data_IF_504307321693
#
_entry.id   IF_504307321693
#
_cell.length_a   1.000
_cell.length_b   1.000
_cell.length_c   1.000
_cell.angle_alpha   90.00
_cell.angle_beta   90.00
_cell.angle_gamma   90.00
#
_symmetry.space_group_name_H-M   'P 1'
#
loop_
_entity.id
_entity.type
_entity.pdbx_description
1 polymer ?
#
# COMPACT_ATOMS: atom_id res chain seq x y z
N UNK A 1 4.71 10.12 0.97
CA UNK A 1 5.56 9.30 -0.04
C UNK A 1 4.81 9.59 -1.35
N UNK A 2 5.74 10.06 -2.45
CA UNK A 2 5.36 10.43 -3.74
C UNK A 2 6.04 9.38 -4.81
N UNK A 3 4.93 8.88 -5.55
CA UNK A 3 5.74 8.25 -7.01
C UNK A 3 4.74 8.82 -8.14
N UNK A 4 5.41 9.65 -9.14
CA UNK A 4 4.82 10.55 -10.22
C UNK A 4 3.89 10.91 -9.77
N UNK A 5 2.40 10.73 -10.04
CA UNK A 5 1.71 11.65 -9.53
C UNK A 5 0.50 11.29 -8.20
N UNK A 6 1.22 9.70 -7.98
CA UNK A 6 0.77 9.09 -7.32
C UNK A 6 1.06 9.89 -5.44
N UNK A 7 0.41 9.82 -4.47
CA UNK A 7 1.02 10.71 -3.15
C UNK A 7 0.20 10.03 -2.05
N UNK A 8 0.88 9.15 -1.48
CA UNK A 8 0.36 8.09 0.23
C UNK A 8 1.14 8.77 1.06
N UNK A 9 -0.01 9.03 2.21
CA UNK A 9 0.22 9.83 3.63
C UNK A 9 -0.32 8.58 4.42
N UNK A 10 0.49 8.36 5.40
CA UNK A 10 -0.04 8.06 6.60
C UNK A 10 -0.07 8.58 7.92
N UNK A 11 -1.34 8.33 8.35
CA UNK A 11 -1.26 9.45 9.62
C UNK A 11 -2.31 8.81 11.19
N UNK A 12 -1.54 9.15 12.25
CA UNK A 12 -1.84 8.72 13.46
C UNK A 12 -3.23 8.91 13.31
N UNK A 13 -4.09 8.29 13.80
CA UNK A 13 -5.37 8.54 14.23
C UNK A 13 -6.17 8.43 15.46
N UNK A 14 -5.19 9.66 16.38
CA UNK A 14 -5.40 10.39 17.32
C UNK A 14 -6.07 11.53 17.18
N UNK A 15 -7.11 12.18 17.90
CA UNK A 15 -8.18 13.09 18.10
C UNK A 15 -8.28 14.39 17.02
N UNK A 16 -7.06 14.94 16.84
CA UNK A 16 -6.96 16.32 15.79
C UNK A 16 -5.67 15.69 14.67
N UNK A 17 -4.99 14.73 14.86
CA UNK A 17 -3.76 14.60 13.74
C UNK A 17 -4.06 14.66 12.20
N UNK A 18 -3.72 16.20 12.15
CA UNK A 18 -3.77 16.16 10.67
C UNK A 18 -2.39 16.46 9.62
N UNK A 19 -1.44 16.32 10.65
CA UNK A 19 -0.16 16.09 10.16
C UNK A 19 0.22 14.74 10.19
N UNK A 20 0.84 14.07 8.73
CA UNK A 20 1.09 13.19 8.07
C UNK A 20 2.44 12.70 8.92
N UNK A 21 2.71 11.06 9.18
CA UNK A 21 3.86 10.86 9.80
C UNK A 21 4.93 11.16 9.10
N UNK A 22 5.82 11.41 9.54
CA UNK A 22 6.95 12.03 8.63
C UNK A 22 8.21 10.71 8.41
N UNK A 23 8.19 10.88 7.29
CA UNK A 23 9.28 10.19 6.41
C UNK A 23 10.24 10.43 6.80
N UNK A 24 11.52 9.31 6.39
CA UNK A 24 12.67 8.97 6.30
C UNK A 24 14.05 8.32 5.70
N UNK A 25 14.85 8.63 4.68
CA UNK A 25 15.18 7.83 3.89
C UNK A 25 14.37 7.28 2.91
N UNK A 26 13.67 7.99 1.97
CA UNK A 26 12.88 7.91 1.11
C UNK A 26 13.59 7.65 -0.10
N UNK A 27 13.13 6.54 -1.05
CA UNK A 27 14.15 5.62 -2.03
C UNK A 27 13.11 5.14 -2.59
N UNK A 28 13.59 5.02 -4.48
CA UNK A 28 12.64 3.93 -5.10
C UNK A 28 13.28 3.08 -5.20
N UNK A 29 13.26 1.57 -5.34
CA UNK A 29 14.06 0.29 -5.61
C UNK A 29 13.16 -0.41 -7.03
N UNK A 30 13.71 -1.23 -7.59
CA UNK A 30 12.62 -1.92 -8.66
C UNK A 30 12.87 -3.27 -7.82
N UNK A 31 11.80 -3.93 -8.08
CA UNK A 31 11.70 -5.52 -7.80
C UNK A 31 11.07 -6.35 -8.85
N UNK A 32 11.18 -7.50 -9.08
CA UNK A 32 10.28 -8.49 -9.45
C UNK A 32 8.83 -8.41 -9.01
N UNK A 33 8.43 -8.07 -9.59
CA UNK A 33 6.48 -8.20 -9.50
C UNK A 33 6.50 -9.65 -9.56
N UNK A 34 6.09 -10.36 -8.04
CA UNK A 34 6.03 -12.02 -8.25
C UNK A 34 4.36 -11.98 -8.40
N UNK A 35 3.76 -11.00 -7.92
CA UNK A 35 1.87 -11.30 -7.90
C UNK A 35 1.58 -11.72 -9.34
N UNK A 36 2.37 -10.76 -10.74
CA UNK A 36 1.90 -10.74 -11.88
C UNK A 36 3.61 -11.18 -12.98
N UNK A 37 4.35 -12.51 -12.27
CA UNK A 37 5.44 -13.04 -12.47
C UNK A 37 5.24 -13.59 -13.70
N UNK A 38 3.81 -13.97 -14.56
CA UNK A 38 3.44 -14.94 -15.32
C UNK A 38 2.84 -13.94 -16.46
N UNK A 39 3.12 -12.37 -16.45
CA UNK A 39 2.29 -11.76 -17.06
C UNK A 39 3.38 -11.26 -18.20
N UNK A 40 3.63 -11.38 -19.52
CA UNK A 40 4.99 -11.34 -20.50
C UNK A 40 5.20 -9.59 -20.41
N UNK A 41 4.61 -8.68 -19.76
CA UNK A 41 4.95 -7.15 -20.06
C UNK A 41 5.12 -7.00 -18.31
N UNK A 42 5.59 -7.81 -16.96
CA UNK A 42 5.96 -7.59 -15.84
C UNK A 42 7.30 -7.11 -16.43
N UNK A 43 7.84 -5.96 -15.99
CA UNK A 43 8.80 -4.98 -15.96
C UNK A 43 8.72 -4.86 -14.79
N UNK A 44 9.86 -5.27 -13.89
CA UNK A 44 9.77 -4.98 -12.41
C UNK A 44 8.92 -4.24 -11.72
N UNK A 45 8.48 -4.39 -10.62
CA UNK A 45 7.56 -3.34 -9.94
C UNK A 45 8.57 -2.41 -9.03
N UNK A 46 8.51 -0.82 -9.00
CA UNK A 46 8.80 0.19 -8.46
C UNK A 46 8.39 -0.02 -7.16
N UNK A 47 9.10 -0.12 -6.18
CA UNK A 47 9.08 0.06 -4.79
C UNK A 47 9.49 1.14 -4.00
N UNK A 48 8.65 2.20 -3.78
CA UNK A 48 8.99 3.90 -2.77
C UNK A 48 9.16 3.22 -1.30
N UNK A 49 10.13 2.89 -0.98
CA UNK A 49 10.61 2.70 0.65
C UNK A 49 11.21 4.01 1.44
N UNK A 50 10.26 3.90 2.51
CA UNK A 50 11.22 4.88 3.68
C UNK A 50 10.49 4.07 5.09
N UNK A 51 11.36 4.61 6.20
CA UNK A 51 11.72 4.83 7.20
C UNK A 51 10.02 5.79 8.27
N UNK A 52 9.45 4.96 9.06
CA UNK A 52 8.92 6.23 9.80
C UNK A 52 8.82 6.13 11.45
N UNK A 53 8.40 6.71 12.16
CA UNK A 53 8.94 6.61 13.46
C UNK A 53 7.35 6.08 14.06
N UNK A 54 7.77 4.74 14.47
CA UNK A 54 6.93 3.55 15.15
C UNK A 54 5.96 4.53 16.18
N UNK A 55 4.34 4.19 15.72
CA UNK A 55 3.48 4.29 16.65
C UNK A 55 3.85 3.02 18.15
N UNK A 56 2.90 2.69 19.41
CA UNK A 56 2.75 2.01 20.01
C UNK A 56 2.20 1.06 19.14
N UNK A 57 2.09 -0.65 19.40
CA UNK A 57 1.66 -1.50 18.76
C UNK A 57 0.15 -1.31 19.46
N UNK A 58 -0.78 -1.63 17.99
CA UNK A 58 -2.07 -1.25 18.17
C UNK A 58 -2.80 -0.19 17.87
N UNK A 59 -1.83 0.87 17.92
CA UNK A 59 -2.53 2.39 17.58
C UNK A 59 -3.09 2.58 16.62
N UNK A 60 -4.28 3.15 16.46
CA UNK A 60 -4.59 3.78 15.28
C UNK A 60 -4.21 3.87 14.27
N UNK A 61 -4.39 4.21 13.00
CA UNK A 61 -3.83 5.07 11.97
C UNK A 61 -4.85 5.19 10.63
N UNK A 62 -4.63 6.17 9.76
CA UNK A 62 -5.38 6.09 8.31
C UNK A 62 -4.09 6.25 7.48
N UNK A 63 -4.46 5.94 5.97
CA UNK A 63 -3.82 6.00 5.09
C UNK A 63 -4.46 7.14 3.94
N UNK A 64 -4.20 8.17 3.44
CA UNK A 64 -5.01 8.93 2.70
C UNK A 64 -3.74 8.51 0.97
N UNK A 65 -4.93 7.76 0.25
CA UNK A 65 -4.51 7.76 -1.31
C UNK A 65 -4.71 9.15 -2.24
N UNK A 66 -3.78 9.59 -2.44
CA UNK A 66 -3.63 11.15 -3.49
C UNK A 66 -3.14 10.47 -4.64
N UNK A 67 -4.09 11.26 -6.05
CA UNK A 67 -3.16 11.90 -6.95
C UNK A 67 -3.47 12.89 -7.38
N UNK A 68 -2.17 13.61 -7.87
CA UNK A 68 -2.47 15.01 -8.28
C UNK A 68 -2.95 15.36 -9.60
N UNK A 69 -2.99 14.20 -10.53
CA UNK A 69 -4.07 14.10 -11.57
C UNK A 69 -5.17 13.03 -11.64
N UNK A 70 -5.94 12.89 -12.88
CA UNK A 70 -6.86 11.81 -12.85
C UNK A 70 -5.50 10.61 -13.63
N UNK A 71 -5.68 9.83 -12.57
CA UNK A 71 -4.73 8.42 -13.04
C UNK A 71 -4.87 7.52 -14.52
N UNK A 72 -3.43 7.74 -15.31
CA UNK A 72 -3.59 7.54 -16.74
C UNK A 72 -3.04 6.26 -16.58
N UNK A 73 -3.74 4.92 -17.59
CA UNK A 73 -3.55 3.29 -16.99
C UNK A 73 -2.44 3.27 -17.84
N UNK A 74 -1.46 2.36 -17.86
CA UNK A 74 -0.54 2.09 -18.41
C UNK A 74 -0.45 1.72 -20.01
N UNK A 75 0.59 1.75 -20.46
CA UNK A 75 0.16 1.26 -22.59
C UNK A 75 0.14 -0.40 -22.13
N UNK A 76 0.84 -0.96 -21.03
CA UNK A 76 0.29 -2.20 -21.24
C UNK A 76 -1.15 -2.45 -21.04
N UNK A 77 -1.53 -2.41 -19.84
CA UNK A 77 -2.95 -2.28 -20.01
C UNK A 77 -3.86 -1.98 -20.72
N UNK A 78 -3.77 -0.73 -21.71
CA UNK A 78 -3.96 -0.35 -23.15
C UNK A 78 -4.24 -1.34 -24.13
N UNK A 79 -2.91 -1.63 -24.14
CA UNK A 79 -2.96 -3.48 -25.15
C UNK A 79 -3.51 -4.56 -24.41
N UNK A 80 -4.08 -4.42 -23.42
CA UNK A 80 -4.20 -6.01 -22.30
C UNK A 80 -5.97 -6.21 -23.23
N UNK A 81 -6.45 -4.81 -23.42
CA UNK A 81 -8.08 -4.76 -23.89
C UNK A 81 -8.38 -4.05 -24.34
N UNK A 82 -9.52 -4.14 -25.71
CA UNK A 82 -10.22 -3.28 -25.98
C UNK A 82 -11.49 -2.05 -25.46
N UNK A 83 -11.32 -2.94 -24.22
CA UNK A 83 -12.04 -2.07 -23.06
C UNK A 83 -11.40 -1.30 -22.28
N UNK A 84 -10.70 -0.23 -22.79
CA UNK A 84 -9.83 0.44 -22.07
C UNK A 84 -10.08 1.37 -20.75
N UNK A 85 -11.65 1.76 -21.35
CA UNK A 85 -12.37 2.68 -20.12
C UNK A 85 -12.87 1.78 -18.94
N UNK A 86 -12.80 0.72 -19.10
CA UNK A 86 -13.57 0.17 -17.88
C UNK A 86 -12.18 -0.29 -16.94
N UNK A 87 -10.91 0.16 -17.25
CA UNK A 87 -9.78 0.21 -16.26
C UNK A 87 -10.49 0.65 -15.09
N UNK A 88 -10.05 0.42 -13.62
CA UNK A 88 -10.43 1.04 -11.93
C UNK A 88 -8.87 0.83 -11.63
N UNK A 89 -8.39 1.84 -11.29
CA UNK A 89 -7.20 1.73 -10.28
C UNK A 89 -7.04 1.08 -8.53
N UNK A 90 -7.28 0.01 -7.67
CA UNK A 90 -7.21 0.13 -6.53
C UNK A 90 -6.05 -0.02 -6.05
N UNK A 91 -6.12 0.33 -4.49
CA UNK A 91 -4.85 0.93 -3.87
C UNK A 91 -5.22 -0.16 -2.50
N UNK A 92 -4.42 -1.15 -1.97
CA UNK A 92 -4.54 -2.26 -1.42
C UNK A 92 -2.91 -2.06 0.27
N UNK A 93 -3.87 -2.34 0.87
CA UNK A 93 -2.89 -2.36 2.35
C UNK A 93 -2.78 -3.25 2.86
N UNK A 94 -1.47 -3.29 2.80
CA UNK A 94 -1.10 -4.88 3.30
C UNK A 94 -0.23 -4.44 4.23
N UNK A 95 -0.21 -5.13 5.98
CA UNK A 95 0.77 -5.15 6.96
C UNK A 95 1.10 -6.35 7.00
N UNK A 96 2.84 -6.22 7.23
CA UNK A 96 3.17 -7.71 7.49
C UNK A 96 2.92 -8.68 6.52
N UNK A 97 2.97 -8.26 5.00
CA UNK A 97 2.33 -9.39 3.80
C UNK A 97 0.75 -9.66 4.10
N UNK A 98 0.51 -9.39 4.84
CA UNK A 98 -1.01 -9.80 5.12
C UNK A 98 -2.18 -8.40 4.42
N UNK A 99 -3.14 -8.98 3.28
CA UNK A 99 -3.93 -7.95 3.01
C UNK A 99 -4.80 -7.49 3.88
N UNK A 100 -5.31 -6.11 4.64
CA UNK A 100 -6.01 -5.88 5.41
C UNK A 100 -7.14 -5.13 5.32
N UNK A 101 -6.67 -4.36 3.86
CA UNK A 101 -7.73 -3.04 3.45
C UNK A 101 -8.00 -3.18 1.75
N UNK A 102 -8.58 -2.82 0.93
CA UNK A 102 -8.94 -2.43 -0.29
C UNK A 102 -9.25 -0.91 -0.48
N UNK A 103 -9.00 -0.23 -1.17
CA UNK A 103 -9.62 1.63 -1.80
C UNK A 103 -9.56 1.21 -2.79
N UNK A 104 -10.54 2.49 -3.46
CA UNK A 104 -10.36 3.26 -4.80
C UNK A 104 -10.01 4.46 -4.81
N UNK A 105 -9.06 4.95 -5.52
CA UNK A 105 -8.69 6.47 -5.63
C UNK A 105 -9.84 7.35 -6.03
N UNK A 106 -9.71 8.74 -5.35
CA UNK A 106 -9.48 8.84 -4.22
C UNK A 106 -10.28 8.80 -2.82
N UNK A 107 -9.39 8.34 -1.78
CA UNK A 107 -9.76 7.33 -0.69
C UNK A 107 -9.02 6.89 0.64
N UNK A 108 -9.95 7.62 1.73
CA UNK A 108 -9.27 7.49 3.29
C UNK A 108 -9.33 6.15 3.60
N UNK A 109 -8.60 5.31 3.41
CA UNK A 109 -8.48 4.12 4.20
C UNK A 109 -8.14 4.12 5.68
N UNK A 110 -9.06 3.96 6.50
CA UNK A 110 -9.07 3.85 8.42
C UNK A 110 -9.76 2.56 8.63
N UNK A 111 -10.24 1.69 7.92
CA UNK A 111 -10.99 0.31 8.39
C UNK A 111 -10.10 -0.85 7.54
N UNK A 112 -10.16 -1.78 8.41
CA UNK A 112 -9.54 -3.39 7.91
C UNK A 112 -11.13 -4.15 7.20
N UNK A 113 -11.03 -5.14 6.95
CA UNK A 113 -11.76 -6.05 6.75
C UNK A 113 -12.88 -6.57 7.87
N UNK A 114 -11.82 -6.71 8.92
CA UNK A 114 -12.15 -7.40 9.67
C UNK A 114 -13.55 -7.12 10.79
N UNK A 115 -14.75 -7.16 11.39
CA UNK A 115 -15.40 -6.92 11.92
C UNK A 115 -15.69 -7.28 13.32
N UNK A 116 -15.60 -6.04 14.04
CA UNK A 116 -15.89 -5.63 15.75
C UNK A 116 -17.18 -6.82 16.21
N UNK A 117 -16.66 -7.15 17.48
CA UNK A 117 -17.80 -7.30 18.60
C UNK A 117 -19.28 -6.63 18.06
N UNK A 118 -18.94 -5.59 18.32
CA UNK A 118 -20.42 -4.74 17.91
C UNK A 118 -20.99 -4.47 16.43
N UNK A 119 -19.84 -4.97 15.42
CA UNK A 119 -20.59 -4.91 14.26
C UNK A 119 -20.30 -3.89 13.17
N UNK A 120 -18.91 -3.03 14.04
CA UNK A 120 -18.47 -1.97 13.34
C UNK A 120 -17.26 -2.23 12.63
N UNK A 121 -16.55 -1.97 11.76
CA UNK A 121 -14.99 -2.53 10.81
C UNK A 121 -14.38 -2.44 12.08
N UNK A 122 -12.92 -3.06 12.17
CA UNK A 122 -11.81 -3.05 13.00
C UNK A 122 -11.12 -1.91 11.94
N UNK A 123 -10.25 -0.60 12.97
CA UNK A 123 -9.40 0.36 12.30
C UNK A 123 -7.95 -0.61 12.38
N UNK A 124 -7.63 0.26 11.20
CA UNK A 124 -5.82 0.01 10.97
C UNK A 124 -5.28 0.23 12.19
N UNK A 125 -4.39 -0.86 12.29
CA UNK A 125 -3.54 -0.70 13.77
C UNK A 125 -1.95 -0.96 13.62
N UNK A 126 -1.36 -0.24 14.28
CA UNK A 126 0.32 -0.12 14.06
C UNK A 126 0.39 -1.62 13.94
N UNK A 127 1.14 -2.19 13.02
CA UNK A 127 2.23 -3.39 13.90
C UNK A 127 3.13 -3.21 14.87
N UNK A 128 2.81 -4.63 15.91
CA UNK A 128 4.02 -4.70 16.54
C UNK A 128 5.46 -4.99 16.09
N UNK A 129 6.04 -3.94 16.56
CA UNK A 129 7.64 -3.37 15.96
C UNK A 129 8.45 -5.05 16.40
N UNK A 130 9.04 -5.61 15.33
CA UNK A 130 9.98 -6.86 15.40
C UNK A 130 11.27 -6.41 15.61
N UNK A 131 11.77 -6.58 16.99
CA UNK A 131 13.36 -6.15 16.91
C UNK A 131 14.31 -7.07 16.15
N UNK A 132 13.82 -8.43 16.13
CA UNK A 132 14.66 -9.14 15.22
C UNK A 132 15.03 -8.90 14.16
N UNK A 133 14.29 -7.50 13.27
CA UNK A 133 14.46 -7.15 11.87
C UNK A 133 16.16 -6.43 12.39
N UNK A 134 16.24 -5.46 13.12
CA UNK A 134 17.35 -4.83 13.50
C UNK A 134 18.77 -5.69 13.47
N UNK A 135 18.58 -6.91 13.55
CA UNK A 135 19.71 -7.70 13.37
C UNK A 135 19.97 -8.87 12.10
N UNK A 136 19.11 -8.54 11.02
CA UNK A 136 18.93 -8.92 9.85
C UNK A 136 20.48 -8.24 9.57
N UNK A 137 21.01 -9.42 8.89
CA UNK A 137 22.54 -8.38 7.94
C UNK A 137 22.04 -8.11 6.00
N UNK A 138 20.71 -8.60 5.71
CA UNK A 138 20.10 -8.24 4.80
C UNK A 138 19.07 -7.35 4.64
N UNK A 139 18.87 -6.65 3.57
CA UNK A 139 17.26 -5.34 3.54
C UNK A 139 17.16 -5.75 2.07
N UNK A 140 16.00 -6.07 1.72
CA UNK A 140 15.41 -6.34 0.63
C UNK A 140 14.08 -5.21 0.76
N UNK A 141 14.08 -4.39 -0.30
CA UNK A 141 13.02 -3.53 -0.54
C UNK A 141 11.55 -4.39 -1.31
N UNK A 142 11.52 -5.36 -1.41
CA UNK A 142 10.72 -6.51 -1.67
C UNK A 142 9.49 -7.11 -0.64
N UNK A 143 10.63 -7.07 0.80
CA UNK A 143 10.35 -8.40 2.36
C UNK A 143 8.84 -7.28 2.71
N UNK A 144 8.20 -8.09 3.59
CA UNK A 144 7.21 -7.96 3.85
C UNK A 144 7.09 -7.55 5.50
N UNK A 145 8.03 -8.01 6.29
CA UNK A 145 7.54 -8.38 7.44
C UNK A 145 8.11 -6.78 8.39
N UNK A 146 7.57 -6.28 9.08
CA UNK A 146 7.67 -4.74 9.20
C UNK A 146 7.64 -3.69 8.84
N UNK A 147 6.41 -3.83 8.16
CA UNK A 147 6.02 -3.05 7.00
C UNK A 147 4.73 -2.59 6.93
N UNK A 148 4.30 -1.54 6.58
CA UNK A 148 2.75 -1.54 6.14
C UNK A 148 2.65 -1.05 4.67
N UNK A 149 2.62 -1.77 3.74
CA UNK A 149 2.47 -1.09 2.17
C UNK A 149 1.17 -0.94 1.41
N UNK A 150 1.33 -0.35 0.88
CA UNK A 150 0.69 0.25 -0.16
C UNK A 150 1.00 0.00 -1.63
N UNK A 151 -0.30 -1.17 -2.49
CA UNK A 151 0.13 -1.14 -3.61
C UNK A 151 -0.92 -0.67 -4.27
N UNK A 152 -0.82 0.04 -5.43
CA UNK A 152 -1.31 0.34 -6.34
C UNK A 152 -1.45 -0.15 -7.74
N UNK A 153 -2.27 -0.89 -7.78
CA UNK A 153 -2.71 -1.65 -9.10
C UNK A 153 -4.22 -0.70 -9.76
N UNK A 154 -3.47 -1.41 -11.32
CA UNK A 154 -4.67 -1.41 -12.40
C UNK A 154 -5.42 -2.27 -12.81
N UNK A 155 -6.27 -2.73 -12.88
CA UNK A 155 -7.28 -4.04 -13.27
C UNK A 155 -8.72 -3.17 -13.64
N UNK A 156 -9.34 -4.66 -14.37
CA UNK A 156 -10.61 -4.42 -15.01
C UNK A 156 -11.75 -4.73 -13.58
N UNK A 157 -12.57 -5.01 -13.66
CA UNK A 157 -13.63 -4.98 -12.50
C UNK A 157 -14.28 -6.02 -13.02
N UNK A 158 -14.41 -7.27 -12.18
CA UNK A 158 -15.09 -8.29 -12.05
C UNK A 158 -16.19 -8.53 -10.96
N UNK A 159 -17.13 -9.61 -11.26
CA UNK A 159 -18.33 -9.64 -10.25
C UNK A 159 -18.07 -10.49 -9.19
N UNK A 160 -17.37 -10.43 -8.39
CA UNK A 160 -16.79 -10.99 -7.44
C UNK A 160 -16.91 -9.75 -6.18
N UNK A 161 -17.19 -10.25 -5.38
CA UNK A 161 -17.18 -9.29 -3.87
C UNK A 161 -16.19 -9.83 -3.19
N UNK A 162 -16.05 -10.65 -3.26
CA UNK A 162 -14.20 -10.91 -2.37
C UNK A 162 -13.14 -10.70 -3.41
N UNK A 163 -13.17 -10.85 -4.48
CA UNK A 163 -12.14 -10.00 -5.50
C UNK A 163 -12.64 -9.55 -6.94
N UNK A 164 -13.01 -8.39 -6.60
CA UNK A 164 -13.65 -7.15 -7.47
C UNK A 164 -12.64 -6.77 -8.38
N UNK A 165 -11.58 -6.96 -8.89
CA UNK A 165 -10.60 -6.49 -9.76
C UNK A 165 -9.65 -7.66 -10.20
N UNK A 166 -9.98 -7.51 -11.66
CA UNK A 166 -8.88 -8.64 -12.11
C UNK A 166 -7.67 -7.71 -12.62
N UNK A 167 -6.76 -7.72 -11.68
CA UNK A 167 -5.14 -7.36 -11.47
C UNK A 167 -4.61 -7.51 -12.92
N UNK A 168 -4.39 -6.47 -13.49
CA UNK A 168 -3.13 -6.91 -15.11
C UNK A 168 -1.42 -5.85 -14.52
N UNK A 169 -2.35 -5.21 -13.83
CA UNK A 169 -0.60 -4.55 -13.16
C UNK A 169 -0.55 -3.69 -12.01
N UNK A 170 0.65 -4.05 -11.28
CA UNK A 170 0.84 -3.09 -10.40
C UNK A 170 2.16 -1.85 -10.74
N UNK A 171 1.26 -0.89 -10.44
CA UNK A 171 1.79 0.34 -10.60
C UNK A 171 2.76 0.68 -9.90
N UNK A 172 2.69 0.58 -8.53
CA UNK A 172 3.95 0.91 -7.06
C UNK A 172 3.51 0.28 -6.10
N UNK A 173 4.27 0.65 -5.35
CA UNK A 173 4.63 0.01 -4.09
C UNK A 173 4.98 1.27 -3.29
N UNK A 174 4.33 1.79 -2.10
CA UNK A 174 4.71 2.59 -1.01
C UNK A 174 4.88 1.95 -0.24
N UNK A 175 6.52 1.49 0.51
CA UNK A 175 6.60 0.60 1.87
C UNK A 175 7.29 1.46 2.69
N UNK A 176 6.37 1.16 3.83
CA UNK A 176 6.92 2.46 5.36
C UNK A 176 7.39 1.57 6.47
N UNK A 177 8.18 1.72 6.37
CA UNK A 177 8.93 0.62 7.50
C UNK A 177 9.20 1.05 9.21
N UNK A 178 8.62 0.54 9.50
CA UNK A 178 8.06 1.66 11.03
C UNK A 178 9.61 1.37 12.17
N UNK A 179 10.19 2.01 12.55
CA UNK A 179 11.14 2.17 13.31
C UNK A 179 11.19 2.72 15.01
N UNK A 180 11.54 2.26 15.92
CA UNK A 180 11.16 2.41 17.54
C UNK A 180 12.35 3.83 17.39
N UNK A 181 11.31 4.66 17.84
CA UNK A 181 11.92 6.00 18.27
C UNK A 181 12.63 5.14 19.75
N UNK A 182 14.20 5.87 19.53
CA UNK A 182 14.98 5.50 20.57
C UNK A 182 14.46 6.06 21.74
N UNK A 183 14.24 4.91 22.95
CA UNK A 183 13.88 6.02 24.63
C UNK A 183 15.44 6.46 25.12
#
# INVERSE_FOLDING_TARGET
MRYGDWDILLFPSGKDSKVPVKEFRIACQVVPDIELANNPGSFGLPVMTCFIPGLPHGSPFHISVHSWKAPEISQFTKNYSKHSELVKFEARVLVDGRLVSVGQWPHLINSTFEMSKQGELEPLKFPLFRRELLYENHWNPGDDIGRIKVVISEGFPRDSLSVPIERVKNVVVFSFQHAPLGR
#
